data_IF_092325075434
#
_entry.id   IF_092325075434
#
_cell.length_a   1.000
_cell.length_b   1.000
_cell.length_c   1.000
_cell.angle_alpha   90.00
_cell.angle_beta   90.00
_cell.angle_gamma   90.00
#
_symmetry.space_group_name_H-M   'P 1'
#
loop_
_entity.id
_entity.type
_entity.pdbx_description
1 polymer ?
#
# COMPACT_ATOMS: atom_id res chain seq x y z
N UNK A 1 -4.72 -3.36 3.82
CA UNK A 1 -4.19 -2.17 3.51
C UNK A 1 -4.21 -1.63 1.65
N UNK A 2 -3.86 -3.01 0.97
CA UNK A 2 -4.24 -2.83 -0.50
C UNK A 2 -5.96 -2.16 -1.00
N UNK A 3 -7.28 -2.66 -0.37
CA UNK A 3 -8.29 -2.35 -0.48
C UNK A 3 -8.43 -0.82 -0.10
N UNK A 4 -8.18 -0.73 0.88
CA UNK A 4 -8.18 0.66 1.33
C UNK A 4 -7.59 1.93 0.81
N UNK A 5 -6.81 1.58 -0.41
CA UNK A 5 -6.26 2.39 -1.00
C UNK A 5 -6.29 3.85 -1.45
N UNK A 6 -5.70 4.67 -1.66
CA UNK A 6 -6.11 5.85 -2.24
C UNK A 6 -5.12 7.06 -2.77
N UNK A 7 -5.71 7.41 -4.29
CA UNK A 7 -4.49 7.94 -4.74
C UNK A 7 -4.51 9.79 -4.52
N UNK A 8 -3.64 10.57 -4.20
CA UNK A 8 -3.12 11.77 -3.76
C UNK A 8 -2.72 12.36 -5.27
N UNK A 9 -3.26 12.11 -6.50
CA UNK A 9 -2.67 12.70 -7.57
C UNK A 9 -3.32 14.28 -7.95
N UNK A 10 -4.34 14.78 -7.04
CA UNK A 10 -4.83 16.38 -6.96
C UNK A 10 -3.80 17.19 -6.39
N UNK A 11 -3.18 16.11 -5.53
CA UNK A 11 -2.43 17.57 -4.04
C UNK A 11 -1.72 17.49 -4.12
N UNK A 12 -0.28 16.30 -4.71
CA UNK A 12 1.25 16.59 -5.40
C UNK A 12 1.63 15.87 -6.40
N UNK A 13 0.80 15.98 -7.73
CA UNK A 13 0.69 15.35 -8.88
C UNK A 13 1.91 13.99 -8.67
N UNK A 14 1.93 13.58 -7.86
CA UNK A 14 2.37 11.87 -7.69
C UNK A 14 1.36 10.85 -7.77
N UNK A 15 0.95 9.79 -8.82
CA UNK A 15 0.36 9.28 -9.08
C UNK A 15 0.35 7.76 -7.93
N UNK A 16 0.93 7.95 -6.79
CA UNK A 16 1.04 7.08 -5.61
C UNK A 16 -0.06 6.11 -5.51
N UNK A 17 -0.25 5.10 -5.26
CA UNK A 17 -1.51 4.33 -4.48
C UNK A 17 -0.90 4.48 -2.79
N UNK A 18 -1.50 5.32 -1.99
CA UNK A 18 -1.34 5.14 -0.95
C UNK A 18 -2.49 4.40 0.03
N UNK A 19 -1.84 3.93 0.87
CA UNK A 19 -2.71 3.75 2.17
C UNK A 19 -2.27 4.06 3.43
N UNK A 20 -3.20 3.71 4.73
CA UNK A 20 -2.58 4.80 5.81
C UNK A 20 -2.47 3.65 6.71
N UNK A 21 -1.24 4.08 7.40
CA UNK A 21 -0.41 3.13 8.79
C UNK A 21 -1.62 3.03 9.78
N UNK A 22 -2.62 1.91 9.77
CA UNK A 22 -3.53 1.47 10.27
C UNK A 22 -3.17 0.24 10.96
N UNK A 23 -2.01 -0.78 10.85
CA UNK A 23 -2.22 -1.98 11.63
C UNK A 23 -0.77 -1.68 12.01
N UNK A 24 -0.62 -2.92 12.35
CA UNK A 24 0.95 -3.16 13.03
C UNK A 24 1.89 -2.81 12.91
N UNK A 25 2.87 -2.25 13.74
CA UNK A 25 3.94 -1.50 13.00
C UNK A 25 5.13 -2.53 12.65
N UNK A 26 4.83 -3.95 13.25
CA UNK A 26 6.20 -5.02 12.97
C UNK A 26 5.84 -5.36 11.74
N UNK A 27 4.48 -5.79 11.55
CA UNK A 27 4.27 -6.18 9.97
C UNK A 27 4.14 -4.93 8.81
N UNK A 28 4.16 -3.56 9.12
CA UNK A 28 4.56 -2.36 8.42
C UNK A 28 5.76 -2.23 8.03
N UNK A 29 6.73 -2.62 8.93
CA UNK A 29 8.38 -2.30 8.81
C UNK A 29 9.20 -4.10 8.04
N UNK A 30 7.84 -4.72 8.23
CA UNK A 30 8.85 -5.98 7.39
C UNK A 30 8.29 -5.80 5.83
N UNK A 31 6.87 -5.43 5.23
CA UNK A 31 6.42 -4.95 4.59
C UNK A 31 7.28 -3.87 3.07
N UNK A 32 7.91 -3.23 4.39
CA UNK A 32 8.91 -1.82 4.00
C UNK A 32 10.76 -2.76 3.59
N UNK A 33 10.72 -3.47 4.69
CA UNK A 33 11.85 -4.07 4.39
C UNK A 33 11.98 -5.18 3.19
N UNK A 34 10.70 -5.72 2.68
CA UNK A 34 10.31 -6.43 1.54
C UNK A 34 10.39 -5.39 0.60
N UNK A 35 10.66 -4.12 0.32
CA UNK A 35 10.14 -3.62 -0.58
C UNK A 35 8.33 -3.62 -0.84
N UNK A 36 7.77 -4.18 -0.69
CA UNK A 36 6.18 -4.33 -1.05
C UNK A 36 5.34 -2.96 -0.71
N UNK A 37 6.00 -2.09 0.24
CA UNK A 37 5.57 -0.75 0.79
C UNK A 37 6.56 -0.05 1.09
N UNK A 38 6.36 1.55 0.89
CA UNK A 38 7.49 2.46 0.78
C UNK A 38 6.69 3.69 2.22
N UNK A 39 7.32 3.63 2.98
CA UNK A 39 6.47 4.30 4.81
C UNK A 39 7.23 5.61 4.56
N UNK A 40 8.29 6.27 3.82
CA UNK A 40 8.89 7.25 4.03
C UNK A 40 9.33 7.99 5.02
N UNK A 41 8.83 8.95 5.86
CA UNK A 41 9.01 9.33 7.57
C UNK A 41 8.25 8.64 8.17
N UNK A 42 8.96 7.97 9.44
CA UNK A 42 8.32 7.21 10.37
C UNK A 42 7.24 7.76 11.10
N UNK A 43 7.13 9.23 10.92
CA UNK A 43 6.07 10.50 11.14
C UNK A 43 5.02 10.20 10.53
N UNK A 44 4.98 9.65 9.16
CA UNK A 44 4.06 9.86 8.33
C UNK A 44 2.35 8.80 9.00
N UNK A 45 1.49 9.52 8.68
CA UNK A 45 0.45 8.35 8.35
C UNK A 45 0.12 7.78 7.31
N UNK A 46 0.88 7.75 6.13
CA UNK A 46 0.42 7.05 4.93
C UNK A 46 2.09 6.14 5.06
N UNK A 47 1.32 5.31 4.10
CA UNK A 47 2.34 4.59 2.61
C UNK A 47 2.28 4.70 1.54
N UNK A 48 3.25 4.11 0.57
CA UNK A 48 2.95 4.08 -1.33
C UNK A 48 2.81 2.94 -0.98
N UNK A 49 2.20 2.31 -1.60
CA UNK A 49 2.27 0.84 -2.17
C UNK A 49 2.86 0.68 -3.37
N UNK A 50 4.43 -0.17 -2.94
CA UNK A 50 5.11 -0.18 -4.36
C UNK A 50 4.60 -0.82 -5.74
N UNK A 51 4.96 -1.23 -6.73
CA UNK A 51 4.84 -1.97 -8.00
C UNK A 51 4.54 -3.21 -7.45
N UNK A 52 5.54 -3.70 -6.91
CA UNK A 52 5.57 -5.55 -6.03
C UNK A 52 4.83 -5.54 -5.24
N UNK A 53 4.17 -4.47 -4.44
CA UNK A 53 3.07 -4.72 -3.58
C UNK A 53 1.91 -4.93 -4.38
N UNK A 54 1.59 -4.16 -5.72
CA UNK A 54 0.43 -4.10 -6.00
C UNK A 54 0.06 -5.45 -6.22
N UNK A 55 1.63 -6.09 -7.24
CA UNK A 55 1.10 -7.08 -8.03
C UNK A 55 1.07 -8.25 -6.96
N UNK A 56 1.86 -8.41 -5.86
CA UNK A 56 1.26 -9.36 -4.87
C UNK A 56 0.06 -9.30 -3.93
N UNK A 57 -0.39 -8.09 -3.58
CA UNK A 57 -1.57 -8.04 -3.55
C UNK A 57 -2.74 -8.58 -4.89
N UNK A 58 -2.76 -8.46 -6.04
CA UNK A 58 -3.64 -8.97 -6.88
C UNK A 58 -3.70 -10.11 -7.12
N UNK A 59 -2.16 -10.64 -6.83
CA UNK A 59 -2.37 -12.80 -6.86
C UNK A 59 -3.44 -12.41 -5.36
N UNK A 60 -3.11 -12.30 -4.34
CA UNK A 60 -3.81 -12.59 -3.15
C UNK A 60 -5.60 -11.88 -3.41
N UNK A 61 -5.56 -11.52 -4.16
CA UNK A 61 -6.98 -11.13 -4.21
C UNK A 61 -8.07 -11.87 -5.18
N UNK A 62 -6.93 -12.72 -6.10
CA UNK A 62 -7.25 -13.86 -7.03
C UNK A 62 -7.30 -15.49 -6.21
N UNK A 63 -6.32 -14.84 -5.60
CA UNK A 63 -6.26 -16.68 -4.21
C UNK A 63 -7.27 -16.64 -3.58
N UNK A 64 -8.04 -15.87 -3.30
CA UNK A 64 -9.19 -15.46 -2.41
C UNK A 64 -10.36 -15.18 -2.87
N UNK A 65 -10.46 -14.86 -4.29
CA UNK A 65 -11.50 -14.91 -5.10
C UNK A 65 -12.39 -13.59 -4.76
N UNK A 66 -11.63 -12.44 -4.39
CA UNK A 66 -11.78 -11.13 -4.00
C UNK A 66 -11.89 -10.04 -5.13
N UNK A 67 -13.16 -9.03 -5.51
CA UNK A 67 -12.48 -8.49 -6.97
C UNK A 67 -11.95 -7.14 -6.27
N UNK A 68 -11.03 -6.50 -6.81
CA UNK A 68 -10.51 -5.35 -7.32
C UNK A 68 -11.14 -4.17 -7.13
N UNK A 69 -11.45 -2.98 -6.42
CA UNK A 69 -12.44 -1.81 -7.00
C UNK A 69 -11.61 -1.27 -7.66
N UNK A 70 -12.08 0.03 -8.88
CA UNK A 70 -11.53 1.34 -9.28
C UNK A 70 -12.04 2.12 -8.93
#
# INVERSE_FOLDING_TARGET
MYLTRYNEADRFGSNYDLSWKGYDFDIINELDEEDYIRQGSHRSKSVAITEDGIKLAKKLLHKYNVMDWK
#
